data_IF_355134860860
#
_entry.id   IF_355134860860
#
_cell.length_a   1.000
_cell.length_b   1.000
_cell.length_c   1.000
_cell.angle_alpha   90.00
_cell.angle_beta   90.00
_cell.angle_gamma   90.00
#
_symmetry.space_group_name_H-M   'P 1'
#
loop_
_entity.id
_entity.type
_entity.pdbx_description
1 polymer ?
#
# COMPACT_ATOMS: atom_id res chain seq x y z
N UNK A 1 -24.20 -27.65 -32.86
CA UNK A 1 -23.04 -27.16 -32.29
C UNK A 1 -22.00 -26.22 -33.51
N UNK A 2 -22.65 -25.90 -34.79
CA UNK A 2 -21.61 -24.86 -35.78
C UNK A 2 -22.41 -23.57 -35.62
N UNK A 3 -23.93 -23.67 -34.98
CA UNK A 3 -24.40 -21.94 -34.87
C UNK A 3 -24.41 -21.91 -33.78
N UNK A 4 -23.81 -22.33 -32.64
CA UNK A 4 -24.04 -21.75 -31.73
C UNK A 4 -22.71 -21.29 -31.13
N UNK A 5 -21.26 -22.16 -31.79
CA UNK A 5 -19.67 -21.28 -32.62
C UNK A 5 -20.19 -19.70 -33.31
N UNK A 6 -20.40 -20.16 -34.42
CA UNK A 6 -20.61 -18.96 -35.21
C UNK A 6 -21.52 -17.63 -34.71
N UNK A 7 -22.78 -18.09 -34.19
CA UNK A 7 -23.05 -17.31 -33.01
C UNK A 7 -22.53 -16.47 -31.82
N UNK A 8 -22.09 -17.21 -30.87
CA UNK A 8 -20.74 -16.78 -30.26
C UNK A 8 -19.80 -16.21 -30.96
N UNK A 9 -19.49 -16.56 -31.90
CA UNK A 9 -18.06 -16.10 -33.15
C UNK A 9 -18.40 -14.22 -33.39
N UNK A 10 -19.74 -14.48 -33.97
CA UNK A 10 -20.60 -12.87 -34.48
C UNK A 10 -20.65 -12.41 -33.44
N UNK A 11 -20.81 -12.49 -32.11
CA UNK A 11 -21.31 -11.82 -30.65
C UNK A 11 -20.03 -11.44 -30.40
N UNK A 12 -18.60 -12.00 -30.25
CA UNK A 12 -17.36 -12.06 -30.05
C UNK A 12 -16.17 -10.66 -31.47
N UNK A 13 -17.19 -10.91 -32.74
CA UNK A 13 -16.50 -9.85 -33.67
C UNK A 13 -17.80 -8.27 -33.37
N UNK A 14 -18.64 -8.73 -32.68
CA UNK A 14 -19.09 -7.01 -32.25
C UNK A 14 -18.36 -6.58 -30.98
N UNK A 15 -17.67 -6.81 -30.27
CA UNK A 15 -16.81 -6.33 -28.62
C UNK A 15 -16.11 -5.07 -29.13
N UNK A 16 -16.84 -4.21 -28.84
CA UNK A 16 -15.56 -3.11 -28.61
C UNK A 16 -14.69 -2.88 -28.11
N UNK A 17 -13.27 -2.25 -28.12
CA UNK A 17 -12.03 -2.63 -27.51
C UNK A 17 -12.16 -2.22 -25.80
N UNK A 18 -12.91 -1.91 -25.16
CA UNK A 18 -13.42 -1.94 -23.74
C UNK A 18 -13.79 -3.52 -23.48
N UNK A 19 -14.35 -3.71 -23.76
CA UNK A 19 -14.98 -5.26 -23.61
C UNK A 19 -13.48 -6.30 -23.66
N UNK A 20 -12.83 -6.20 -24.27
CA UNK A 20 -12.07 -7.06 -24.49
C UNK A 20 -10.84 -6.57 -23.11
N UNK A 21 -10.78 -5.00 -22.48
CA UNK A 21 -9.88 -4.90 -21.77
C UNK A 21 -11.05 -5.98 -20.35
N UNK A 22 -11.84 -5.59 -20.48
CA UNK A 22 -13.04 -6.11 -19.04
C UNK A 22 -12.81 -7.54 -19.78
N UNK A 23 -12.98 -8.56 -20.01
CA UNK A 23 -12.38 -10.02 -20.37
C UNK A 23 -11.39 -10.33 -20.26
N UNK A 24 -9.99 -9.69 -20.32
CA UNK A 24 -8.57 -10.16 -19.92
C UNK A 24 -8.56 -9.49 -18.43
N UNK A 25 -9.16 -8.33 -17.70
CA UNK A 25 -9.09 -8.02 -16.59
C UNK A 25 -9.81 -9.40 -15.83
N UNK A 26 -10.89 -10.03 -16.00
CA UNK A 26 -11.88 -11.13 -15.32
C UNK A 26 -10.75 -12.20 -15.73
N UNK A 27 -10.22 -13.10 -16.74
CA UNK A 27 -9.96 -13.91 -16.93
C UNK A 27 -8.40 -13.88 -16.13
N UNK A 28 -7.49 -12.70 -16.39
CA UNK A 28 -6.14 -12.84 -14.97
C UNK A 28 -6.85 -12.86 -13.55
N UNK A 29 -7.76 -12.44 -13.29
CA UNK A 29 -8.29 -12.08 -11.57
C UNK A 29 -9.00 -13.79 -11.41
N UNK A 30 -9.40 -14.62 -12.53
CA UNK A 30 -9.48 -15.92 -12.38
C UNK A 30 -8.56 -17.12 -12.43
N UNK A 31 -7.96 -16.47 -13.43
CA UNK A 31 -6.39 -17.68 -13.59
C UNK A 31 -5.48 -16.96 -12.15
N UNK A 32 -5.54 -15.69 -11.78
CA UNK A 32 -5.20 -15.97 -10.09
C UNK A 32 -5.69 -16.32 -9.44
N UNK A 33 -7.17 -16.27 -9.34
CA UNK A 33 -7.89 -16.98 -7.87
C UNK A 33 -7.92 -18.03 -8.01
N UNK A 34 -7.75 -19.31 -9.26
CA UNK A 34 -7.35 -20.30 -9.25
C UNK A 34 -6.44 -21.17 -8.92
N UNK A 35 -4.78 -20.11 -9.23
CA UNK A 35 -3.30 -20.51 -8.75
C UNK A 35 -3.68 -19.91 -7.59
N UNK A 36 -3.72 -19.18 -6.74
CA UNK A 36 -3.82 -18.89 -5.18
C UNK A 36 -4.84 -19.75 -4.07
N UNK A 37 -5.88 -20.34 -5.11
CA UNK A 37 -7.13 -20.98 -4.26
C UNK A 37 -7.91 -20.63 -3.52
N UNK A 38 -8.99 -20.47 -3.30
CA UNK A 38 -10.14 -19.84 -2.03
C UNK A 38 -9.59 -19.36 -1.18
N UNK A 39 -8.94 -20.04 0.17
CA UNK A 39 -8.29 -19.59 1.15
C UNK A 39 -7.80 -18.21 0.95
N UNK A 40 -6.91 -18.31 0.32
CA UNK A 40 -5.37 -17.33 0.09
C UNK A 40 -6.61 -16.36 -0.54
N UNK A 41 -7.07 -16.28 -1.50
CA UNK A 41 -8.23 -15.30 -2.14
C UNK A 41 -8.99 -14.41 -1.31
N UNK A 42 -10.25 -15.34 -0.10
CA UNK A 42 -10.76 -14.94 0.59
C UNK A 42 -10.72 -14.21 1.84
N UNK A 43 -8.90 -14.44 1.91
CA UNK A 43 -8.17 -13.58 3.02
C UNK A 43 -7.66 -12.17 2.21
N UNK A 44 -7.57 -12.12 0.64
CA UNK A 44 -7.16 -11.11 -0.32
C UNK A 44 -8.74 -10.60 -0.21
N UNK A 45 -9.32 -11.05 -0.66
CA UNK A 45 -10.56 -10.16 -0.64
C UNK A 45 -11.41 -8.96 0.30
N UNK A 46 -10.79 -10.10 2.13
CA UNK A 46 -11.63 -9.27 3.13
C UNK A 46 -10.62 -8.32 3.27
N UNK A 47 -9.12 -8.00 2.68
CA UNK A 47 -8.27 -6.66 2.84
C UNK A 47 -8.65 -5.83 1.78
N UNK A 48 -9.26 -6.07 0.92
CA UNK A 48 -9.70 -5.23 -0.34
C UNK A 48 -11.12 -4.67 0.26
N UNK A 49 -12.07 -5.50 0.59
CA UNK A 49 -12.96 -4.89 1.25
C UNK A 49 -12.69 -3.72 2.63
N UNK A 50 -11.73 -4.42 3.37
CA UNK A 50 -11.09 -3.46 4.73
C UNK A 50 -10.13 -2.23 3.77
N UNK A 51 -9.68 -2.22 2.87
CA UNK A 51 -9.40 -1.10 2.33
C UNK A 51 -10.22 0.01 1.16
N UNK A 52 -11.17 -0.39 1.03
CA UNK A 52 -12.46 0.31 0.94
C UNK A 52 -13.01 0.57 1.35
N UNK A 53 -13.24 0.24 2.76
CA UNK A 53 -13.44 0.86 4.24
C UNK A 53 -13.04 2.27 4.47
N UNK A 54 -11.71 1.67 4.74
CA UNK A 54 -10.84 3.12 5.11
C UNK A 54 -10.48 3.26 4.25
N UNK A 55 -10.28 3.90 3.00
CA UNK A 55 -10.49 4.84 1.98
C UNK A 55 -11.81 5.41 2.16
N UNK A 56 -12.81 4.92 2.62
CA UNK A 56 -14.38 5.67 3.13
C UNK A 56 -14.47 6.35 4.23
N UNK A 57 -13.77 5.31 5.17
CA UNK A 57 -13.42 6.56 6.59
C UNK A 57 -13.17 7.85 6.50
N UNK A 58 -11.65 7.77 5.71
CA UNK A 58 -10.74 9.37 5.58
C UNK A 58 -10.67 9.96 4.61
N UNK A 59 -11.48 9.86 3.02
CA UNK A 59 -10.86 10.36 2.23
C UNK A 59 -11.21 11.95 2.10
N UNK A 60 -12.37 12.29 2.69
CA UNK A 60 -12.72 13.56 3.10
C UNK A 60 -11.79 14.62 3.70
N UNK A 61 -11.11 14.14 5.29
CA UNK A 61 -10.17 14.56 5.63
C UNK A 61 -9.06 14.50 4.83
N UNK A 62 -8.66 13.55 3.55
CA UNK A 62 -7.46 13.77 3.34
C UNK A 62 -7.83 15.23 1.83
N UNK A 63 -8.85 14.72 1.25
CA UNK A 63 -9.20 15.60 0.27
C UNK A 63 -9.13 17.32 0.09
N UNK A 64 -9.60 17.92 1.34
CA UNK A 64 -9.26 19.00 1.78
C UNK A 64 -8.32 19.51 2.16
N UNK A 65 -7.04 18.48 2.63
CA UNK A 65 -5.96 19.27 3.00
C UNK A 65 -4.73 19.77 1.79
N UNK A 66 -3.87 20.34 2.72
CA UNK A 66 -3.16 20.81 1.56
C UNK A 66 -2.28 20.00 0.47
N UNK A 67 -1.90 18.55 0.69
CA UNK A 67 -1.31 17.57 -0.02
C UNK A 67 -1.94 17.19 -1.26
N UNK A 68 -3.25 17.51 -0.93
CA UNK A 68 -4.42 17.16 -2.39
C UNK A 68 -4.81 18.31 -3.18
N UNK A 69 -5.10 19.77 -2.21
CA UNK A 69 -6.14 20.57 -2.87
C UNK A 69 -4.87 21.53 -3.74
N UNK A 70 -3.28 21.24 -3.81
CA UNK A 70 -2.31 22.06 -4.56
C UNK A 70 -2.61 21.60 -5.96
N UNK A 71 -3.09 19.95 -6.72
CA UNK A 71 -3.25 20.03 -7.70
C UNK A 71 -4.23 20.39 -8.89
N UNK A 72 -5.00 21.75 -8.41
CA UNK A 72 -5.82 22.78 -8.98
C UNK A 72 -7.15 21.82 -9.98
N UNK A 73 -7.27 20.42 -9.58
CA UNK A 73 -8.43 19.98 -9.84
C UNK A 73 -9.76 20.75 -9.29
N UNK A 74 -10.90 20.38 -10.11
CA UNK A 74 -12.20 20.05 -8.97
C UNK A 74 -12.47 20.32 -7.99
N UNK A 75 -13.36 20.10 -7.41
CA UNK A 75 -13.88 19.43 -5.79
C UNK A 75 -13.63 17.93 -5.75
N UNK A 76 -14.57 17.91 -6.75
CA UNK A 76 -14.98 16.07 -6.88
C UNK A 76 -13.95 15.28 -7.54
N UNK A 77 -13.39 15.89 -8.11
CA UNK A 77 -11.61 14.93 -8.36
C UNK A 77 -10.40 15.31 -7.12
N UNK A 78 -10.47 15.64 -6.09
CA UNK A 78 -9.73 15.64 -5.21
C UNK A 78 -9.83 14.95 -4.05
N UNK A 79 -11.29 14.54 -4.06
CA UNK A 79 -12.13 13.66 -3.40
C UNK A 79 -11.98 12.02 -3.86
N UNK A 80 -11.98 12.24 -4.98
CA UNK A 80 -11.49 10.83 -5.91
C UNK A 80 -10.43 10.18 -5.75
N UNK A 81 -9.11 11.42 -5.77
CA UNK A 81 -7.58 11.37 -5.96
C UNK A 81 -7.35 10.47 -4.20
N UNK A 82 -8.30 11.55 -3.01
CA UNK A 82 -7.96 11.27 -2.04
C UNK A 82 -8.38 9.70 -1.73
N UNK A 83 -9.22 9.32 -2.24
CA UNK A 83 -10.11 7.97 -1.75
C UNK A 83 -9.25 6.99 -2.44
N UNK A 84 -8.77 7.23 -3.89
CA UNK A 84 -7.80 6.21 -4.42
C UNK A 84 -6.26 6.75 -3.49
N UNK A 85 -5.67 7.64 -2.97
CA UNK A 85 -4.53 7.79 -2.21
C UNK A 85 -4.39 6.70 -1.28
N UNK A 86 -5.76 6.56 -0.51
CA UNK A 86 -6.04 6.20 0.46
C UNK A 86 -6.23 4.12 0.20
N UNK A 87 -7.17 4.10 -0.72
CA UNK A 87 -6.99 2.93 -0.93
C UNK A 87 -5.66 2.31 -1.56
N UNK A 88 -5.07 3.12 -2.05
CA UNK A 88 -3.38 2.46 -2.99
C UNK A 88 -2.47 1.89 -1.34
N UNK A 89 -2.85 3.17 -0.70
CA UNK A 89 -2.27 3.17 0.55
C UNK A 89 -2.53 1.98 1.58
N UNK A 90 -3.37 1.45 1.89
CA UNK A 90 -3.79 0.44 2.29
C UNK A 90 -3.33 -0.77 2.27
N UNK A 91 -3.66 -1.01 0.33
CA UNK A 91 -3.06 -2.28 -0.16
C UNK A 91 -1.52 -2.47 -0.13
N UNK A 92 -0.89 -1.29 -0.22
CA UNK A 92 0.41 -0.96 0.09
C UNK A 92 1.13 -1.74 1.52
N UNK A 93 0.30 -1.07 2.77
CA UNK A 93 0.58 -1.38 4.27
C UNK A 93 0.31 -2.90 3.92
N UNK A 94 -0.81 -3.53 3.63
CA UNK A 94 -1.01 -5.41 3.17
C UNK A 94 0.71 -5.66 3.03
N UNK A 95 0.76 -5.04 2.15
CA UNK A 95 2.06 -5.69 1.23
C UNK A 95 3.08 -5.42 2.32
N UNK A 96 3.09 -5.06 2.59
CA UNK A 96 4.22 -4.73 4.11
C UNK A 96 3.78 -5.46 4.99
N UNK A 97 3.02 -6.26 5.50
CA UNK A 97 2.76 -6.64 6.81
C UNK A 97 3.00 -8.05 5.98
N UNK A 98 2.50 -8.87 4.68
CA UNK A 98 2.86 -10.38 3.94
C UNK A 98 4.55 -10.22 4.17
N UNK A 99 5.39 -9.06 3.72
CA UNK A 99 6.68 -9.18 3.72
C UNK A 99 7.25 -9.26 4.87
N UNK A 100 6.68 -8.53 6.05
CA UNK A 100 7.02 -8.46 7.28
C UNK A 100 7.45 -9.89 7.80
N UNK A 101 5.86 -10.23 7.95
CA UNK A 101 5.67 -11.78 8.47
C UNK A 101 6.56 -12.78 7.32
N UNK A 102 7.10 -13.01 6.54
CA UNK A 102 7.44 -13.58 5.88
C UNK A 102 9.14 -13.39 6.28
N UNK A 103 9.65 -12.45 6.35
CA UNK A 103 10.99 -12.22 7.05
C UNK A 103 11.08 -12.57 8.44
N UNK A 104 10.21 -12.33 9.26
CA UNK A 104 10.17 -12.57 10.43
C UNK A 104 9.76 -13.98 10.52
N UNK A 105 9.30 -14.86 9.43
CA UNK A 105 9.66 -16.42 9.98
C UNK A 105 10.88 -17.18 9.44
N UNK A 106 11.73 -16.75 9.01
CA UNK A 106 13.22 -16.90 8.80
C UNK A 106 14.24 -16.51 9.88
N UNK A 107 13.50 -15.80 10.90
CA UNK A 107 14.21 -15.61 12.07
C UNK A 107 14.10 -16.75 13.37
N UNK A 108 14.76 -17.15 13.14
CA UNK A 108 14.94 -18.07 14.75
C UNK A 108 15.85 -18.00 15.87
N UNK A 109 16.53 -16.84 15.60
CA UNK A 109 16.73 -16.10 16.71
C UNK A 109 16.51 -14.85 17.34
N UNK A 110 16.19 -14.57 18.04
CA UNK A 110 15.46 -13.55 18.59
C UNK A 110 16.58 -12.32 19.17
N UNK A 111 17.57 -13.29 19.38
CA UNK A 111 18.66 -12.63 20.01
C UNK A 111 19.42 -11.86 19.25
N UNK A 112 19.22 -12.36 17.71
CA UNK A 112 19.93 -11.51 16.23
C UNK A 112 19.16 -10.50 15.89
N UNK A 113 18.17 -10.28 16.81
CA UNK A 113 17.30 -8.96 16.75
C UNK A 113 17.92 -7.42 17.44
N UNK A 114 18.89 -8.22 18.57
CA UNK A 114 18.83 -7.04 19.83
C UNK A 114 20.25 -6.62 19.27
N UNK A 115 21.03 -6.87 18.58
CA UNK A 115 21.96 -6.25 17.45
C UNK A 115 21.34 -5.20 17.03
N UNK A 116 20.29 -5.88 16.06
CA UNK A 116 20.20 -4.50 14.47
C UNK A 116 19.05 -3.14 15.67
N UNK A 117 18.23 -3.63 16.76
CA UNK A 117 17.75 -2.46 17.86
C UNK A 117 18.39 -1.85 18.30
N UNK A 118 19.36 -2.62 19.13
CA UNK A 118 20.20 -1.53 19.68
C UNK A 118 21.20 -0.74 18.74
N UNK A 119 21.68 -1.04 17.36
CA UNK A 119 22.07 0.05 16.70
C UNK A 119 21.14 0.87 16.24
N UNK A 120 19.59 0.95 16.05
CA UNK A 120 18.31 1.49 15.49
C UNK A 120 18.09 2.60 16.42
N UNK A 121 18.36 2.33 17.86
CA UNK A 121 18.24 3.05 18.95
C UNK A 121 19.62 3.70 18.84
N UNK A 122 20.40 3.27 18.85
CA UNK A 122 22.10 3.91 18.70
C UNK A 122 21.79 5.27 17.50
N UNK A 123 21.20 5.19 16.59
CA UNK A 123 21.31 5.95 14.91
C UNK A 123 20.13 6.90 15.80
N UNK A 124 19.26 6.61 15.97
CA UNK A 124 18.04 7.54 16.43
C UNK A 124 18.45 8.33 18.04
N UNK A 125 19.48 8.03 18.67
CA UNK A 125 19.62 9.23 19.29
C UNK A 125 20.64 9.74 19.32
N UNK A 126 21.23 9.16 18.33
CA UNK A 126 22.13 9.88 17.77
C UNK A 126 21.59 11.11 16.32
N UNK A 127 20.55 10.67 15.86
CA UNK A 127 19.90 11.57 15.09
C UNK A 127 19.30 12.89 15.71
N UNK A 128 18.75 12.23 16.79
CA UNK A 128 18.19 13.34 18.09
C UNK A 128 18.99 14.44 18.67
N UNK A 129 20.31 13.89 19.07
CA UNK A 129 21.25 14.53 19.47
C UNK A 129 21.78 15.80 18.66
N UNK A 130 21.73 15.20 17.24
CA UNK A 130 22.48 15.53 15.70
C UNK A 130 21.70 16.81 16.04
N UNK A 131 20.17 16.58 15.83
CA UNK A 131 19.50 17.85 15.47
C UNK A 131 18.87 18.94 16.80
N UNK A 132 19.48 18.03 18.08
CA UNK A 132 19.79 19.38 19.12
C UNK A 132 20.94 19.83 18.86
N UNK A 133 22.19 19.59 18.39
CA UNK A 133 22.99 20.41 18.97
C UNK A 133 23.34 21.32 17.21
N UNK A 134 22.08 21.19 16.25
CA UNK A 134 22.55 21.50 15.13
C UNK A 134 22.33 23.70 15.30
N UNK A 135 21.69 24.05 15.46
CA UNK A 135 21.55 25.16 16.27
C UNK A 135 22.52 26.03 16.44
N UNK A 136 23.50 24.95 16.98
CA UNK A 136 25.00 25.61 17.78
C UNK A 136 25.88 25.59 16.41
N UNK A 137 25.75 24.82 15.67
CA UNK A 137 27.03 24.43 14.55
C UNK A 137 26.75 25.32 13.24
N UNK A 138 25.12 25.66 13.03
CA UNK A 138 25.09 25.66 11.57
C UNK A 138 25.12 27.34 12.14
N UNK A 139 25.22 28.16 13.11
CA UNK A 139 25.54 29.57 13.27
C UNK A 139 26.60 29.64 13.94
N UNK A 140 27.84 28.89 13.50
CA UNK A 140 29.13 28.99 13.93
C UNK A 140 29.39 29.50 12.55
N UNK A 141 30.02 31.15 13.04
CA UNK A 141 30.57 32.17 11.91
C UNK A 141 31.33 31.72 10.92
N UNK A 142 32.10 30.45 11.18
CA UNK A 142 32.91 29.54 10.37
C UNK A 142 31.65 29.19 9.52
N UNK A 143 30.82 28.45 9.53
CA UNK A 143 30.00 27.65 8.47
C UNK A 143 29.33 28.66 7.45
N UNK A 144 28.77 29.78 8.25
CA UNK A 144 28.42 30.98 7.40
C UNK A 144 29.11 31.64 6.15
N UNK A 145 30.49 31.65 6.52
CA UNK A 145 31.40 31.99 5.24
C UNK A 145 31.95 30.98 4.61
N UNK A 146 31.80 29.69 5.22
CA UNK A 146 32.15 28.61 4.11
C UNK A 146 31.22 28.13 2.97
N UNK A 147 29.77 27.94 3.58
CA UNK A 147 28.37 27.90 2.75
C UNK A 147 27.46 28.86 2.67
N UNK A 148 27.44 29.71 1.61
CA UNK A 148 26.85 30.52 1.74
C UNK A 148 24.70 30.41 2.00
N UNK A 149 24.15 28.83 1.02
CA UNK A 149 22.94 29.09 1.00
C UNK A 149 22.61 28.08 2.34
N UNK A 150 21.32 28.35 2.85
CA UNK A 150 21.22 28.53 4.00
C UNK A 150 20.29 26.73 4.69
N UNK A 151 19.70 26.28 3.28
CA UNK A 151 19.92 24.85 3.58
C UNK A 151 20.31 23.70 3.32
N UNK A 152 21.61 23.97 2.64
CA UNK A 152 22.89 23.29 2.49
C UNK A 152 23.82 23.14 3.78
N UNK A 153 23.92 24.58 3.98
CA UNK A 153 24.34 24.82 5.50
C UNK A 153 23.60 24.12 6.38
N UNK A 154 22.85 24.09 7.14
CA UNK A 154 21.83 23.20 7.23
C UNK A 154 22.36 21.69 7.14
N UNK A 155 21.94 21.12 6.59
CA UNK A 155 22.19 19.67 5.76
C UNK A 155 23.90 19.28 6.14
N UNK A 156 24.67 19.76 5.78
CA UNK A 156 25.95 19.80 6.41
C UNK A 156 26.89 19.66 7.90
N UNK A 157 26.13 20.98 8.49
CA UNK A 157 25.89 20.83 10.01
C UNK A 157 25.61 19.87 10.51
N UNK A 158 24.30 19.41 10.58
CA UNK A 158 24.20 17.74 10.55
C UNK A 158 24.82 16.53 10.42
N UNK A 159 25.42 17.07 9.04
CA UNK A 159 26.38 15.56 8.69
C UNK A 159 27.26 15.92 9.63
N UNK A 160 27.82 16.90 9.51
CA UNK A 160 29.31 16.98 10.45
C UNK A 160 28.99 16.65 11.81
N UNK A 161 27.87 17.33 12.51
CA UNK A 161 27.71 17.13 14.14
C UNK A 161 27.38 15.07 14.03
N UNK A 162 26.41 14.57 13.38
CA UNK A 162 26.33 13.17 13.13
C UNK A 162 27.50 12.89 13.41
N UNK A 163 28.18 12.99 12.17
CA UNK A 163 29.97 11.96 12.16
C UNK A 163 30.64 11.93 12.91
N UNK A 164 30.67 13.77 13.75
CA UNK A 164 31.44 13.83 15.08
C UNK A 164 31.39 12.93 16.02
N UNK A 165 29.61 12.93 16.76
CA UNK A 165 29.27 11.86 17.36
C UNK A 165 29.31 10.30 17.27
N UNK A 166 29.31 10.29 16.34
CA UNK A 166 29.54 8.86 15.94
C UNK A 166 30.92 8.34 16.07
N UNK A 167 31.78 8.85 15.80
CA UNK A 167 32.91 8.76 15.40
C UNK A 167 33.84 8.44 16.72
N UNK A 168 33.01 9.88 17.80
CA UNK A 168 33.32 9.88 19.14
C UNK A 168 32.91 8.90 19.80
N UNK A 169 31.72 8.24 19.82
CA UNK A 169 31.30 6.81 20.44
C UNK A 169 32.09 5.62 19.58
N UNK A 170 32.11 5.70 18.19
CA UNK A 170 32.90 4.13 18.29
C UNK A 170 33.80 3.95 18.69
N UNK A 171 34.62 5.38 18.91
CA UNK A 171 36.26 5.37 19.12
C UNK A 171 36.12 4.80 20.84
N UNK A 172 35.11 5.42 21.49
CA UNK A 172 34.83 5.33 23.30
C UNK A 172 34.61 3.62 23.29
N UNK A 173 33.76 3.05 22.43
CA UNK A 173 32.79 1.49 22.17
C UNK A 173 34.27 0.81 21.83
N UNK A 174 35.07 1.34 21.09
CA UNK A 174 36.61 0.18 20.73
C UNK A 174 37.78 0.23 22.30
N UNK A 175 38.12 1.41 22.92
CA UNK A 175 38.85 1.83 24.10
C UNK A 175 37.82 0.85 25.13
N UNK A 176 37.00 0.26 24.91
CA UNK A 176 36.29 -0.15 26.37
C UNK A 176 35.91 -1.64 25.94
N UNK A 177 36.33 -1.95 24.91
CA UNK A 177 35.67 -3.44 24.30
C UNK A 177 34.80 -3.87 24.67
N UNK A 178 33.40 -2.99 24.46
CA UNK A 178 32.44 -2.94 24.00
C UNK A 178 31.80 -3.94 23.08
N UNK A 179 31.36 -4.88 22.88
CA UNK A 179 30.87 -5.66 21.66
C UNK A 179 29.50 -5.87 22.20
N UNK A 180 28.37 -5.14 21.15
CA UNK A 180 26.92 -5.21 20.87
C UNK A 180 27.01 -6.95 20.47
N UNK A 181 27.04 -7.71 21.10
CA UNK A 181 27.23 -9.13 20.61
C UNK A 181 25.70 -9.55 20.41
N UNK A 182 25.48 -10.44 19.72
CA UNK A 182 24.49 -11.26 18.94
C UNK A 182 23.71 -12.57 19.87
N UNK A 183 24.60 -12.42 21.11
CA UNK A 183 24.36 -13.82 21.97
C UNK A 183 24.09 -13.31 23.30
N UNK A 184 24.76 -12.13 23.89
CA UNK A 184 24.29 -11.95 25.21
C UNK A 184 24.68 -10.43 25.47
N UNK A 185 24.20 -8.83 26.24
CA UNK A 185 22.88 -9.66 26.88
C UNK A 185 21.51 -9.47 26.09
N UNK A 186 20.84 -10.58 25.86
CA UNK A 186 19.69 -10.44 24.98
C UNK A 186 18.45 -10.56 25.90
N UNK A 187 18.42 -9.01 26.68
CA UNK A 187 17.77 -8.09 27.52
C UNK A 187 16.32 -8.72 26.85
N UNK A 188 16.35 -8.26 25.44
CA UNK A 188 15.18 -8.42 24.82
C UNK A 188 14.26 -9.11 23.98
N UNK A 189 15.20 -10.46 24.40
CA UNK A 189 14.83 -11.98 23.67
C UNK A 189 13.48 -12.28 23.86
N UNK A 190 13.25 -11.98 25.14
CA UNK A 190 11.58 -12.03 25.84
C UNK A 190 10.64 -11.15 24.89
N UNK A 191 10.92 -10.21 24.62
CA UNK A 191 9.88 -9.12 23.89
C UNK A 191 9.78 -9.61 22.53
N UNK A 192 11.19 -9.62 21.80
CA UNK A 192 11.56 -9.88 20.16
C UNK A 192 10.67 -10.99 19.92
N UNK A 193 10.91 -12.66 20.73
CA UNK A 193 9.92 -13.91 20.81
C UNK A 193 8.11 -13.88 20.76
N UNK A 194 8.32 -12.83 21.82
CA UNK A 194 7.13 -12.37 21.62
C UNK A 194 5.87 -11.73 19.81
N UNK A 195 6.93 -10.78 20.05
CA UNK A 195 6.77 -10.32 18.48
C UNK A 195 6.99 -11.17 16.99
N UNK A 196 7.77 -12.20 17.23
CA UNK A 196 8.27 -13.19 16.37
C UNK A 196 6.78 -14.37 16.53
N UNK A 197 6.73 -14.65 17.82
CA UNK A 197 5.64 -15.88 17.81
C UNK A 197 4.43 -14.94 17.15
N UNK A 198 3.83 -14.26 17.53
CA UNK A 198 3.01 -13.60 16.39
C UNK A 198 2.97 -13.26 15.38
N UNK A 199 4.20 -12.89 14.85
CA UNK A 199 4.29 -12.81 13.26
C UNK A 199 4.41 -14.12 12.60
N UNK A 200 5.21 -15.44 13.12
CA UNK A 200 4.89 -16.60 13.18
C UNK A 200 3.36 -17.04 12.30
N UNK A 201 2.26 -16.75 13.44
CA UNK A 201 0.86 -17.01 13.58
C UNK A 201 0.17 -16.27 12.90
N UNK A 202 0.80 -15.29 12.30
CA UNK A 202 0.02 -14.15 11.21
C UNK A 202 0.50 -15.15 9.73
N UNK A 203 1.76 -15.51 10.02
CA UNK A 203 2.16 -16.30 8.71
C UNK A 203 1.77 -17.08 8.47
N UNK A 204 1.10 -18.13 9.20
CA UNK A 204 0.63 -19.03 8.82
C UNK A 204 -0.86 -19.26 8.84
N UNK A 205 -1.31 -18.01 9.02
CA UNK A 205 -2.99 -17.77 8.85
C UNK A 205 -2.63 -16.72 7.46
N UNK A 206 -2.25 -15.80 7.37
CA UNK A 206 -2.32 -15.07 5.97
C UNK A 206 -1.66 -15.82 4.53
N UNK A 207 -0.46 -16.75 5.11
CA UNK A 207 -0.22 -17.40 3.75
C UNK A 207 -0.59 -18.77 3.89
N UNK A 208 -1.95 -19.30 4.33
CA UNK A 208 -2.60 -20.39 4.28
C UNK A 208 -1.49 -21.28 4.04
N UNK A 209 -0.60 -21.56 4.91
CA UNK A 209 0.63 -22.70 4.71
C UNK A 209 -0.20 -24.16 4.81
N UNK A 210 0.05 -24.84 3.97
CA UNK A 210 -0.92 -26.28 3.33
C UNK A 210 -2.23 -25.97 3.17
N UNK A 211 -2.83 -25.50 1.97
CA UNK A 211 -3.98 -25.56 2.05
C UNK A 211 -4.49 -26.47 0.32
N UNK A 212 -3.40 -26.96 -0.15
CA UNK A 212 -3.11 -27.24 -1.42
C UNK A 212 -4.38 -28.35 -1.79
N UNK A 213 -5.13 -28.09 -2.24
CA UNK A 213 -6.80 -28.78 -2.54
C UNK A 213 -7.61 -28.34 -3.78
N UNK A 214 -7.95 -29.65 -4.77
CA UNK A 214 -8.88 -29.19 -5.44
C UNK A 214 -10.13 -28.61 -5.67
N UNK A 215 -10.65 -28.81 -4.61
CA UNK A 215 -11.63 -27.97 -4.16
C UNK A 215 -11.36 -26.67 -3.60
N UNK A 216 -10.36 -26.47 -3.13
CA UNK A 216 -9.96 -25.13 -2.71
C UNK A 216 -9.53 -24.48 -4.07
N UNK A 217 -8.71 -24.80 -4.95
CA UNK A 217 -8.52 -24.19 -6.08
C UNK A 217 -10.18 -23.65 -7.11
N UNK A 218 -11.19 -24.50 -7.01
CA UNK A 218 -12.25 -24.00 -7.79
C UNK A 218 -12.86 -22.77 -6.79
N UNK A 219 -12.89 -23.01 -5.56
CA UNK A 219 -13.63 -22.15 -4.46
C UNK A 219 -12.61 -21.16 -4.74
N UNK A 220 -11.09 -20.90 -5.17
CA UNK A 220 -10.62 -19.40 -5.50
C UNK A 220 -10.75 -19.09 -6.93
N UNK A 221 -11.69 -19.84 -7.88
CA UNK A 221 -11.89 -19.18 -9.36
C UNK A 221 -13.37 -18.07 -8.95
N UNK A 222 -14.22 -18.87 -8.13
CA UNK A 222 -15.57 -17.61 -7.89
C UNK A 222 -14.89 -16.71 -7.23
N UNK A 223 -14.25 -16.26 -5.97
CA UNK A 223 -13.60 -15.64 -5.50
C UNK A 223 -12.83 -14.62 -6.28
N UNK A 224 -12.11 -15.14 -7.00
CA UNK A 224 -11.52 -14.30 -8.20
C UNK A 224 -12.26 -13.54 -9.20
N UNK A 225 -13.32 -14.55 -9.40
CA UNK A 225 -13.75 -13.53 -10.35
C UNK A 225 -14.97 -12.59 -9.65
N UNK A 226 -15.60 -12.78 -8.32
CA UNK A 226 -16.01 -11.38 -7.50
C UNK A 226 -14.85 -10.67 -7.53
N UNK A 227 -13.61 -10.79 -7.18
CA UNK A 227 -12.74 -9.34 -6.68
C UNK A 227 -12.02 -9.07 -8.32
N UNK A 228 -12.22 -9.76 -9.17
CA UNK A 228 -12.41 -9.11 -10.77
C UNK A 228 -13.24 -7.95 -10.69
N UNK A 229 -14.25 -8.66 -10.62
CA UNK A 229 -15.52 -7.99 -10.76
C UNK A 229 -16.06 -6.60 -9.67
N UNK A 230 -15.57 -5.97 -9.11
CA UNK A 230 -15.54 -5.47 -7.84
C UNK A 230 -14.11 -4.46 -8.24
N UNK A 231 -12.77 -5.09 -8.69
CA UNK A 231 -11.83 -4.08 -9.27
C UNK A 231 -12.15 -3.40 -10.15
N UNK A 232 -13.28 -3.73 -11.09
CA UNK A 232 -14.00 -3.15 -12.28
C UNK A 232 -14.36 -2.30 -12.00
N UNK A 233 -15.52 -2.58 -11.21
CA UNK A 233 -16.57 -1.85 -10.95
C UNK A 233 -15.98 -0.04 -10.04
N UNK A 234 -14.61 -0.49 -8.89
CA UNK A 234 -14.14 0.71 -8.49
C UNK A 234 -13.61 1.46 -9.58
N UNK A 235 -12.86 0.82 -10.62
CA UNK A 235 -12.15 1.62 -11.48
C UNK A 235 -13.40 2.78 -12.12
N UNK A 236 -14.40 2.16 -12.64
CA UNK A 236 -15.28 3.17 -13.41
C UNK A 236 -16.21 3.88 -12.07
N UNK A 237 -16.03 4.01 -11.08
CA UNK A 237 -16.65 5.02 -10.25
C UNK A 237 -15.71 5.86 -9.89
N UNK A 238 -14.16 5.34 -9.88
CA UNK A 238 -13.03 6.58 -9.94
C UNK A 238 -12.70 7.30 -11.29
N UNK A 239 -13.15 7.10 -12.65
CA UNK A 239 -13.07 7.32 -13.42
C UNK A 239 -14.08 8.35 -14.13
N UNK A 240 -15.51 7.92 -13.57
CA UNK A 240 -16.75 8.77 -13.93
C UNK A 240 -16.21 9.97 -12.73
N UNK A 241 -15.68 9.70 -11.74
CA UNK A 241 -15.51 11.23 -11.00
C UNK A 241 -14.58 12.49 -10.99
N UNK A 242 -13.63 12.00 -12.16
CA UNK A 242 -12.36 12.77 -12.49
C UNK A 242 -12.66 13.68 -13.61
N UNK A 243 -12.28 14.96 -13.49
CA UNK A 243 -13.14 15.74 -15.04
C UNK A 243 -11.90 15.99 -15.84
N UNK A 244 -10.52 15.58 -15.77
CA UNK A 244 -9.56 15.64 -16.61
C UNK A 244 -9.53 14.41 -17.59
N UNK A 245 -10.35 13.20 -17.09
CA UNK A 245 -10.81 11.88 -18.74
C UNK A 245 -12.05 12.63 -18.45
N UNK A 246 -11.54 12.68 -20.29
CA UNK A 246 -12.91 13.18 -20.81
C UNK A 246 -13.73 12.02 -21.14
N UNK A 247 -15.48 12.37 -19.66
CA UNK A 247 -16.26 11.50 -19.92
C UNK A 247 -16.66 11.12 -21.36
N UNK A 248 -16.47 11.88 -22.40
CA UNK A 248 -16.91 11.70 -23.94
C UNK A 248 -16.00 10.83 -25.15
N UNK A 249 -15.19 10.30 -24.55
CA UNK A 249 -14.05 9.57 -25.77
C UNK A 249 -14.04 8.41 -25.36
N UNK A 250 -13.89 7.52 -24.34
CA UNK A 250 -13.75 6.37 -24.02
C UNK A 250 -14.56 5.45 -23.26
N UNK A 251 -15.34 5.58 -22.28
CA UNK A 251 -16.03 5.09 -21.50
C UNK A 251 -17.80 5.29 -21.68
N UNK A 252 -18.83 6.23 -22.08
CA UNK A 252 -19.42 6.65 -22.36
C UNK A 252 -20.62 5.74 -22.96
N UNK A 253 -19.73 5.16 -24.50
CA UNK A 253 -19.72 4.76 -25.75
C UNK A 253 -19.72 2.86 -25.72
N UNK A 254 -19.60 2.63 -24.35
CA UNK A 254 -19.57 1.26 -23.97
C UNK A 254 -20.79 0.50 -24.64
N UNK A 255 -21.25 -0.36 -25.33
CA UNK A 255 -21.95 -1.17 -26.14
C UNK A 255 -21.96 -2.30 -25.43
N UNK A 256 -21.28 -2.99 -24.48
CA UNK A 256 -21.07 -4.30 -24.45
C UNK A 256 -20.75 -4.55 -22.98
N UNK A 257 -19.79 -5.48 -22.17
CA UNK A 257 -19.88 -5.94 -21.07
C UNK A 257 -19.72 -5.07 -19.84
N UNK A 258 -18.85 -3.92 -20.08
CA UNK A 258 -18.88 -2.88 -19.60
C UNK A 258 -20.12 -1.84 -19.30
N UNK A 259 -21.04 -1.57 -19.85
CA UNK A 259 -22.03 -1.03 -19.84
C UNK A 259 -23.26 -1.37 -18.47
N UNK A 260 -22.46 -3.11 -18.14
CA UNK A 260 -23.63 -3.74 -17.30
C UNK A 260 -22.90 -2.92 -15.94
N UNK A 261 -21.51 -3.09 -15.70
CA UNK A 261 -21.15 -2.49 -14.88
C UNK A 261 -20.98 -1.33 -14.56
N UNK A 262 -21.78 -0.16 -15.74
CA UNK A 262 -21.41 1.05 -15.91
C UNK A 262 -22.90 1.31 -15.09
N UNK A 263 -23.52 0.25 -15.36
CA UNK A 263 -25.63 1.00 -15.21
C UNK A 263 -25.55 0.86 -13.75
N UNK A 264 -24.80 -0.71 -13.15
CA UNK A 264 -24.82 -1.65 -11.50
C UNK A 264 -23.97 -0.15 -10.70
N UNK A 265 -23.27 0.82 -11.44
CA UNK A 265 -22.27 1.82 -10.77
C UNK A 265 -23.15 2.98 -10.81
N UNK A 266 -23.68 3.36 -11.77
CA UNK A 266 -24.73 4.32 -12.13
C UNK A 266 -26.12 4.08 -10.88
N UNK A 267 -26.79 2.79 -10.94
CA UNK A 267 -27.68 2.33 -9.87
C UNK A 267 -27.12 2.31 -8.38
N UNK A 268 -25.80 1.94 -8.15
CA UNK A 268 -25.41 2.12 -6.66
C UNK A 268 -24.95 3.57 -6.58
N UNK A 269 -24.74 4.08 -7.19
CA UNK A 269 -24.10 5.71 -7.20
C UNK A 269 -24.93 6.42 -6.21
N UNK A 270 -26.38 6.31 -6.21
CA UNK A 270 -27.07 7.39 -5.84
C UNK A 270 -27.02 6.93 -4.07
N UNK A 271 -27.05 5.47 -3.85
CA UNK A 271 -27.20 5.33 -2.82
C UNK A 271 -25.76 5.04 -1.91
N UNK A 272 -24.45 5.15 -2.96
CA UNK A 272 -23.15 5.37 -2.58
C UNK A 272 -22.96 7.10 -2.71
N UNK A 273 -23.88 7.93 -3.06
CA UNK A 273 -23.49 9.25 -3.01
C UNK A 273 -23.80 10.32 -2.30
N UNK A 274 -25.49 9.69 -1.57
CA UNK A 274 -25.41 9.86 0.44
C UNK A 274 -24.64 9.33 0.99
N UNK A 275 -23.93 8.60 0.47
CA UNK A 275 -22.55 7.95 1.70
C UNK A 275 -21.51 8.42 0.83
N UNK A 276 -20.93 7.36 -0.06
CA UNK A 276 -20.09 7.20 -0.70
C UNK A 276 -19.14 8.43 -1.70
N UNK A 277 -19.81 9.08 -2.68
CA UNK A 277 -19.55 10.38 -3.44
C UNK A 277 -20.10 11.44 -3.97
N UNK A 278 -19.69 12.43 -3.56
CA UNK A 278 -19.61 13.31 -3.53
C UNK A 278 -20.50 14.31 -4.37
N UNK A 279 -21.71 14.65 -3.80
CA UNK A 279 -22.99 15.34 -4.26
C UNK A 279 -23.66 15.42 -3.23
N UNK A 280 -24.09 16.84 -2.51
CA UNK A 280 -24.74 17.16 -1.64
C UNK A 280 -26.40 16.97 -2.58
N UNK A 281 -27.09 15.89 -1.88
CA UNK A 281 -28.23 16.36 -2.74
C UNK A 281 -29.15 17.76 -2.08
N UNK A 282 -29.03 19.06 -3.10
CA UNK A 282 -30.36 19.93 -3.07
C UNK A 282 -31.54 19.04 -3.05
#
# INVERSE_FOLDING_TARGET
>A
MNEFFANAWNMIGLLVWSDWVTFIILIAFLVLGFKRGMAKELINFSFLLLAIVVAWLFYQSLAVSGAITWLLLSHQSHMAIAFGVIFIGTLLIKKAIYKLTDASSNVSNPCALNKIFAYLIFFAATATLSWYYLDIIANLGLMEIVVTDTSTRIGLSFAITFAVIIGVCSSIFNMLNISIDATKPCFLSSFFKKILDILHALDDKLNAKNINSRKNNFGGLLVGLIKGSLAILIMVLVFQSIDSISQQYYWLDANGALRIFQAVAVDIKPALSEHLLFIENE
#
